data_IF_142440231213
#
_entry.id   IF_142440231213
#
_cell.length_a   1.000
_cell.length_b   1.000
_cell.length_c   1.000
_cell.angle_alpha   90.00
_cell.angle_beta   90.00
_cell.angle_gamma   90.00
#
_symmetry.space_group_name_H-M   'P 1'
#
loop_
_entity.id
_entity.type
_entity.pdbx_description
1 polymer ?
#
# COMPACT_ATOMS: atom_id res chain seq x y z
N UNK A 1 34.83 42.83 -8.52
CA UNK A 1 34.30 41.74 -8.15
C UNK A 1 33.11 42.76 -7.33
N UNK A 2 32.05 42.05 -8.03
CA UNK A 2 30.42 42.77 -7.47
C UNK A 2 30.00 41.66 -6.57
N UNK A 3 29.74 41.84 -5.18
CA UNK A 3 29.21 41.11 -4.08
C UNK A 3 27.46 41.93 -4.43
N UNK A 4 26.68 40.87 -4.94
CA UNK A 4 25.02 41.38 -5.32
C UNK A 4 24.18 40.88 -4.00
N UNK A 5 24.23 41.41 -3.10
CA UNK A 5 23.26 41.23 -1.73
C UNK A 5 21.83 41.59 -2.02
N UNK A 6 20.82 40.58 -2.53
CA UNK A 6 19.80 40.50 -2.71
C UNK A 6 19.01 40.14 -1.41
N UNK A 7 18.27 41.10 -1.11
CA UNK A 7 17.50 41.46 0.35
C UNK A 7 16.36 42.59 0.07
N UNK A 8 15.55 41.87 -0.25
CA UNK A 8 14.35 42.57 -0.10
C UNK A 8 12.72 41.45 -0.78
N UNK A 9 11.76 41.60 0.19
CA UNK A 9 11.06 42.69 0.80
C UNK A 9 9.60 41.63 1.04
N UNK A 10 8.97 41.91 2.52
CA UNK A 10 7.58 41.87 2.74
C UNK A 10 7.30 41.69 3.83
N UNK A 11 7.16 42.31 4.51
CA UNK A 11 6.30 42.52 5.93
C UNK A 11 5.41 43.79 5.81
N UNK A 12 4.34 44.10 5.89
CA UNK A 12 3.06 45.57 6.16
C UNK A 12 1.91 44.81 5.78
N UNK A 13 1.84 44.50 7.06
CA UNK A 13 -0.14 45.53 7.75
C UNK A 13 -1.58 45.00 7.00
N UNK A 14 -1.98 43.98 7.78
CA UNK A 14 -3.62 44.52 8.18
C UNK A 14 -3.73 43.78 9.44
N UNK A 15 -3.91 45.12 10.57
CA UNK A 15 -4.62 45.17 11.26
C UNK A 15 -6.07 44.96 11.60
N UNK A 16 -6.94 45.10 11.47
CA UNK A 16 -8.18 45.11 11.41
C UNK A 16 -9.05 45.18 12.77
N UNK A 17 -8.74 45.99 13.53
CA UNK A 17 -9.92 46.30 14.72
C UNK A 17 -11.33 45.68 14.39
N UNK A 18 -11.95 44.87 15.15
CA UNK A 18 -13.32 44.88 15.06
C UNK A 18 -13.86 45.16 16.84
N UNK A 19 -14.25 46.37 16.71
CA UNK A 19 -14.95 46.86 17.94
C UNK A 19 -16.43 45.57 18.18
N UNK A 20 -16.28 44.61 19.42
CA UNK A 20 -18.07 44.53 19.37
C UNK A 20 -18.07 44.87 20.62
N UNK A 21 -19.32 45.13 20.79
CA UNK A 21 -20.45 46.25 21.67
C UNK A 21 -20.88 44.96 22.27
N UNK A 22 -20.46 45.15 24.10
CA UNK A 22 -20.98 44.24 24.73
C UNK A 22 -22.57 44.74 25.10
N UNK A 23 -23.21 43.83 24.77
CA UNK A 23 -24.80 43.93 25.80
C UNK A 23 -24.72 42.79 26.34
N UNK A 24 -25.43 43.55 27.84
CA UNK A 24 -25.69 42.22 28.89
C UNK A 24 -26.74 41.02 29.13
N UNK A 25 -26.79 40.25 29.82
CA UNK A 25 -27.73 39.45 29.92
C UNK A 25 -27.74 37.90 31.21
N UNK A 26 -27.93 38.01 32.03
CA UNK A 26 -27.03 36.89 33.45
C UNK A 26 -28.09 35.81 33.19
N UNK A 27 -27.21 34.71 32.33
CA UNK A 27 -27.25 33.36 33.04
C UNK A 27 -26.05 32.36 33.58
N UNK A 28 -26.46 32.31 34.41
CA UNK A 28 -26.35 30.91 35.07
C UNK A 28 -24.96 29.94 35.24
N UNK A 29 -24.66 29.84 36.63
CA UNK A 29 -23.23 28.95 37.47
C UNK A 29 -23.45 27.39 36.63
N UNK A 30 -22.59 26.84 35.96
CA UNK A 30 -22.30 25.76 35.70
C UNK A 30 -20.90 25.16 35.64
N UNK A 31 -20.88 24.50 36.60
CA UNK A 31 -19.32 24.48 36.70
C UNK A 31 -18.64 23.68 36.14
N UNK A 32 -17.41 24.09 34.58
CA UNK A 32 -16.64 23.77 33.97
C UNK A 32 -15.34 23.13 34.58
N UNK A 33 -15.01 22.04 34.96
CA UNK A 33 -13.64 21.22 35.57
C UNK A 33 -12.98 20.63 34.59
N UNK A 34 -11.96 20.92 34.05
CA UNK A 34 -10.96 20.06 33.48
C UNK A 34 -10.47 20.36 32.12
N UNK A 35 -9.36 20.69 32.59
CA UNK A 35 -7.54 20.12 32.08
C UNK A 35 -7.67 20.85 30.05
N UNK A 36 -6.54 21.64 30.16
CA UNK A 36 -5.90 22.27 28.92
C UNK A 36 -4.45 21.97 29.75
N UNK A 37 -3.50 21.21 29.07
CA UNK A 37 -2.47 20.57 28.88
C UNK A 37 -2.08 21.21 27.57
N UNK A 38 -0.60 22.16 27.59
CA UNK A 38 0.20 22.42 27.50
C UNK A 38 0.71 21.16 26.25
N UNK A 39 0.98 22.72 25.03
CA UNK A 39 2.06 22.01 24.25
C UNK A 39 2.76 23.91 23.49
N UNK A 40 3.23 24.55 24.25
CA UNK A 40 3.84 25.47 23.82
C UNK A 40 5.78 25.08 23.91
N UNK A 41 6.48 24.27 23.09
CA UNK A 41 8.23 24.09 23.13
C UNK A 41 8.54 25.10 21.59
N UNK A 42 8.85 26.42 21.96
CA UNK A 42 9.53 27.38 20.97
C UNK A 42 10.66 26.06 20.81
N UNK A 43 11.67 26.41 19.34
CA UNK A 43 12.39 25.91 18.76
C UNK A 43 13.45 27.30 19.16
N UNK A 44 14.41 26.91 19.99
CA UNK A 44 15.92 27.90 20.30
C UNK A 44 16.95 27.10 19.59
N UNK A 45 17.70 27.32 18.76
CA UNK A 45 18.59 26.69 17.88
C UNK A 45 20.08 27.29 18.96
N UNK A 46 20.67 26.10 19.58
CA UNK A 46 22.40 26.29 19.66
C UNK A 46 22.83 25.57 18.97
N UNK A 47 24.36 26.23 18.47
CA UNK A 47 25.14 24.88 17.45
C UNK A 47 26.11 24.49 18.71
N UNK A 48 25.90 23.29 18.45
CA UNK A 48 26.73 22.04 18.95
C UNK A 48 27.86 21.85 18.14
N UNK A 49 28.87 22.24 18.19
CA UNK A 49 30.30 21.77 18.10
C UNK A 49 30.87 20.65 18.18
N UNK A 50 30.55 19.88 16.69
CA UNK A 50 31.11 18.59 16.45
C UNK A 50 32.31 18.24 16.73
N UNK A 51 32.55 17.29 17.78
CA UNK A 51 34.26 17.00 18.16
C UNK A 51 34.08 15.73 17.75
N UNK A 52 34.71 14.77 16.62
CA UNK A 52 34.61 13.61 16.36
C UNK A 52 36.11 13.27 17.37
N UNK A 53 35.10 11.82 18.34
CA UNK A 53 35.62 11.11 19.35
C UNK A 53 35.34 9.64 18.45
N UNK A 54 36.33 8.96 18.32
CA UNK A 54 36.24 7.14 17.40
C UNK A 54 35.97 6.59 18.37
N UNK A 55 35.12 5.80 18.34
CA UNK A 55 35.21 4.58 18.53
C UNK A 55 34.13 3.78 18.05
N UNK A 56 34.52 2.69 17.11
CA UNK A 56 34.05 2.15 16.07
C UNK A 56 33.82 0.87 16.88
N UNK A 57 32.71 0.32 17.37
CA UNK A 57 31.94 -0.84 17.35
C UNK A 57 31.26 -1.08 16.67
N UNK A 58 31.94 -2.90 15.84
CA UNK A 58 31.35 -2.96 15.11
C UNK A 58 29.48 -3.77 15.36
N UNK A 59 28.60 -3.13 14.32
CA UNK A 59 27.30 -3.66 14.91
C UNK A 59 27.11 -4.86 13.85
N UNK A 60 27.20 -6.34 14.69
CA UNK A 60 27.28 -7.42 13.97
C UNK A 60 25.37 -7.58 13.70
N UNK A 61 25.17 -6.38 12.69
CA UNK A 61 23.81 -6.92 12.05
C UNK A 61 23.47 -8.09 11.70
N UNK A 62 22.64 -9.77 12.39
CA UNK A 62 22.41 -10.53 11.23
C UNK A 62 21.63 -9.97 10.31
N UNK A 63 21.63 -10.04 9.28
CA UNK A 63 20.90 -9.53 8.00
C UNK A 63 19.48 -10.64 8.17
N UNK A 64 18.37 -10.33 9.08
CA UNK A 64 17.17 -11.07 9.12
C UNK A 64 16.41 -10.63 7.61
N UNK A 65 16.85 -12.04 6.78
CA UNK A 65 16.12 -12.15 6.04
C UNK A 65 14.27 -11.92 5.61
N UNK A 66 13.96 -11.08 5.98
CA UNK A 66 12.71 -10.60 5.20
C UNK A 66 12.75 -10.99 3.70
N UNK A 67 11.97 -11.94 4.08
CA UNK A 67 11.66 -12.71 3.09
C UNK A 67 10.08 -12.44 2.72
N UNK A 68 10.17 -11.47 1.80
CA UNK A 68 8.99 -10.89 0.66
C UNK A 68 8.81 -11.50 0.35
N UNK A 69 7.50 -12.08 1.06
CA UNK A 69 6.29 -13.10 0.49
C UNK A 69 5.87 -12.98 -0.72
N UNK A 70 6.55 -13.21 -1.61
CA UNK A 70 6.19 -13.30 -3.18
C UNK A 70 4.72 -13.12 -3.58
N UNK A 71 3.93 -12.07 -3.04
CA UNK A 71 2.31 -12.76 -3.67
C UNK A 71 2.54 -12.83 -5.16
N UNK A 72 2.30 -14.02 -5.62
CA UNK A 72 2.09 -14.41 -7.05
C UNK A 72 1.59 -13.81 -8.11
N UNK A 73 2.40 -12.76 -8.92
CA UNK A 73 1.88 -11.87 -9.77
C UNK A 73 1.52 -12.77 -11.24
N UNK A 74 1.72 -14.68 -11.01
CA UNK A 74 1.63 -14.99 -12.35
C UNK A 74 0.20 -15.87 -12.35
N UNK A 75 -0.74 -16.04 -11.34
CA UNK A 75 -2.23 -16.93 -11.45
C UNK A 75 -1.89 -17.89 -10.75
N UNK A 76 -2.96 -18.85 -10.21
CA UNK A 76 -2.60 -20.04 -9.71
C UNK A 76 -2.83 -21.12 -11.01
N UNK A 77 -1.59 -21.80 -11.81
CA UNK A 77 -1.82 -22.85 -12.60
C UNK A 77 -1.78 -24.31 -11.94
N UNK A 78 -2.33 -25.22 -12.18
CA UNK A 78 -2.22 -26.64 -11.73
C UNK A 78 -1.68 -27.49 -12.76
N UNK A 79 -0.68 -28.31 -11.92
CA UNK A 79 -0.49 -28.99 -12.42
C UNK A 79 -0.85 -30.46 -13.17
N UNK A 80 -0.17 -31.38 -14.57
CA UNK A 80 -0.81 -31.93 -15.48
C UNK A 80 -1.65 -32.84 -14.46
N UNK A 81 -0.80 -33.65 -13.46
CA UNK A 81 -1.92 -34.33 -12.47
C UNK A 81 -2.33 -33.72 -11.21
N UNK A 82 -3.72 -34.17 -10.72
CA UNK A 82 -3.88 -33.26 -8.91
C UNK A 82 -3.50 -34.49 -8.33
N UNK A 83 -3.39 -34.78 -7.16
CA UNK A 83 -3.67 -36.08 -6.51
C UNK A 83 -5.34 -35.99 -6.15
N UNK A 84 -6.07 -37.27 -6.13
CA UNK A 84 -7.01 -37.10 -5.49
C UNK A 84 -6.76 -37.63 -3.88
N UNK A 85 -6.19 -38.22 -3.42
CA UNK A 85 -5.77 -38.23 -2.14
C UNK A 85 -5.20 -37.47 -1.33
N UNK A 86 -5.71 -37.20 -0.29
CA UNK A 86 -5.73 -36.14 0.98
C UNK A 86 -3.97 -36.32 0.82
N UNK A 87 -3.53 -37.33 1.64
CA UNK A 87 -2.13 -37.85 1.68
C UNK A 87 -1.05 -37.11 0.66
N UNK A 88 -1.51 -37.71 -0.36
CA UNK A 88 -0.64 -37.55 -1.54
C UNK A 88 -0.63 -36.50 -2.19
N UNK A 89 -1.92 -35.47 -1.94
CA UNK A 89 -1.88 -34.22 -2.18
C UNK A 89 -0.99 -33.44 -1.02
N UNK A 90 -0.92 -33.25 0.26
CA UNK A 90 0.23 -32.79 1.10
C UNK A 90 1.55 -33.81 0.82
N UNK A 91 1.92 -34.51 0.21
CA UNK A 91 3.19 -34.82 -0.39
C UNK A 91 3.69 -33.85 -1.19
N UNK A 92 2.80 -33.89 -2.44
CA UNK A 92 3.26 -33.16 -3.24
C UNK A 92 3.53 -31.76 -3.13
N UNK A 93 2.67 -30.63 -2.27
CA UNK A 93 2.76 -29.71 -2.11
C UNK A 93 3.88 -29.45 -1.07
N UNK A 94 4.49 -30.18 -0.14
CA UNK A 94 5.71 -30.26 0.58
C UNK A 94 6.87 -30.84 -0.71
N UNK A 95 6.80 -31.59 -1.27
CA UNK A 95 8.00 -31.79 -2.62
C UNK A 95 7.83 -30.40 -3.30
N UNK A 96 6.91 -29.86 -3.78
CA UNK A 96 6.93 -28.49 -4.65
C UNK A 96 7.39 -27.59 -3.62
N UNK A 97 7.17 -27.51 -2.17
CA UNK A 97 7.66 -26.35 -1.60
C UNK A 97 9.22 -26.63 -1.31
N UNK A 98 10.01 -28.25 -0.86
CA UNK A 98 11.15 -28.25 -1.34
C UNK A 98 11.67 -28.11 -2.56
N UNK A 99 11.10 -28.00 -3.43
CA UNK A 99 12.05 -27.19 -4.95
C UNK A 99 11.96 -26.26 -5.46
N UNK A 100 10.86 -25.81 -4.84
CA UNK A 100 10.54 -24.01 -4.25
C UNK A 100 12.01 -23.14 -3.64
N UNK A 101 12.39 -24.34 -2.48
CA UNK A 101 13.75 -23.88 -2.04
C UNK A 101 15.18 -23.99 -2.84
N UNK A 102 15.19 -25.37 -3.89
CA UNK A 102 16.49 -26.26 -4.26
C UNK A 102 16.05 -27.00 -4.88
N UNK A 103 17.17 -27.32 -5.47
CA UNK A 103 16.66 -28.90 -6.19
C UNK A 103 16.54 -29.97 -5.41
N UNK A 104 15.71 -30.97 -5.66
CA UNK A 104 15.34 -31.86 -5.36
C UNK A 104 16.50 -33.19 -5.77
N UNK A 105 16.55 -34.53 -4.77
CA UNK A 105 17.10 -35.90 -4.96
C UNK A 105 16.48 -36.32 -6.30
N UNK A 106 17.17 -37.69 -6.52
CA UNK A 106 16.65 -38.48 -7.59
C UNK A 106 14.97 -38.85 -7.07
N UNK A 107 14.85 -39.70 -6.58
CA UNK A 107 14.15 -40.33 -5.75
C UNK A 107 12.74 -39.19 -5.14
N UNK A 108 13.01 -38.42 -4.59
CA UNK A 108 12.26 -37.07 -5.04
C UNK A 108 11.93 -36.66 -5.69
N UNK A 109 12.25 -36.49 -6.81
CA UNK A 109 12.18 -36.38 -8.12
C UNK A 109 10.99 -37.28 -9.14
N UNK A 110 11.39 -38.19 -8.94
CA UNK A 110 10.75 -39.23 -9.38
C UNK A 110 9.35 -39.17 -8.41
N UNK A 111 9.26 -39.43 -7.22
CA UNK A 111 8.06 -39.50 -6.67
C UNK A 111 7.28 -38.21 -6.60
N UNK A 112 7.68 -37.45 -7.22
CA UNK A 112 6.87 -36.03 -7.34
C UNK A 112 6.04 -36.21 -8.74
N UNK A 113 6.99 -36.49 -9.62
CA UNK A 113 6.79 -36.49 -11.31
C UNK A 113 5.45 -37.49 -11.27
N UNK A 114 5.36 -38.70 -9.89
CA UNK A 114 4.87 -39.67 -10.37
C UNK A 114 3.22 -39.18 -9.47
N UNK A 115 3.33 -38.18 -9.00
CA UNK A 115 2.17 -37.44 -7.75
C UNK A 115 1.64 -36.21 -9.07
N UNK A 116 2.45 -35.58 -9.49
CA UNK A 116 1.89 -34.17 -10.01
C UNK A 116 1.90 -34.72 -11.75
N UNK A 117 2.31 -35.50 -12.08
CA UNK A 117 2.58 -35.86 -13.69
C UNK A 117 3.57 -35.26 -14.27
N UNK A 118 3.98 -34.70 -13.82
CA UNK A 118 5.83 -33.65 -14.06
C UNK A 118 6.60 -32.79 -13.28
N UNK A 119 7.43 -32.90 -13.80
CA UNK A 119 8.67 -32.35 -13.05
C UNK A 119 8.49 -30.37 -13.64
N UNK A 120 8.36 -29.48 -12.46
CA UNK A 120 8.87 -28.18 -12.79
C UNK A 120 10.37 -27.78 -13.01
N UNK A 121 10.18 -27.36 -14.49
CA UNK A 121 11.70 -26.73 -14.46
C UNK A 121 12.45 -25.78 -14.08
N UNK A 122 11.39 -24.31 -13.69
CA UNK A 122 11.80 -23.47 -12.88
C UNK A 122 11.06 -22.96 -11.65
N UNK A 123 11.78 -22.57 -10.66
CA UNK A 123 11.16 -22.24 -9.37
C UNK A 123 9.74 -21.75 -9.24
N UNK A 124 9.00 -20.95 -10.66
CA UNK A 124 8.33 -20.23 -10.41
C UNK A 124 6.73 -20.95 -10.44
N UNK A 125 7.08 -21.68 -11.71
CA UNK A 125 6.16 -22.52 -11.54
C UNK A 125 5.94 -24.09 -10.34
N UNK A 126 6.71 -24.00 -10.03
CA UNK A 126 6.75 -25.06 -8.30
C UNK A 126 6.02 -24.36 -7.62
N UNK A 127 5.92 -22.93 -7.41
CA UNK A 127 5.54 -21.96 -6.99
C UNK A 127 3.79 -21.65 -6.83
N UNK A 128 3.67 -21.89 -8.32
CA UNK A 128 2.17 -21.50 -8.83
C UNK A 128 1.51 -22.55 -8.32
N UNK A 129 2.24 -23.75 -9.27
CA UNK A 129 1.68 -25.16 -9.07
C UNK A 129 1.32 -26.05 -7.20
N UNK A 130 2.28 -24.96 -6.21
CA UNK A 130 1.87 -25.32 -4.92
C UNK A 130 1.00 -24.61 -4.21
N UNK A 131 0.70 -23.18 -5.16
CA UNK A 131 -0.38 -22.12 -4.12
C UNK A 131 -2.05 -23.16 -5.06
N UNK A 132 -1.96 -24.08 -6.14
CA UNK A 132 -2.86 -23.82 -6.53
C UNK A 132 -3.25 -25.41 -5.80
N UNK A 133 -2.86 -26.14 -5.68
CA UNK A 133 -2.78 -27.49 -5.19
C UNK A 133 -3.08 -27.02 -3.55
N UNK A 134 -2.67 -25.67 -2.55
CA UNK A 134 -3.47 -26.40 -1.56
C UNK A 134 -4.50 -25.28 -1.35
N UNK A 135 -4.58 -23.90 -2.38
CA UNK A 135 -6.07 -23.88 -2.46
C UNK A 135 -7.14 -24.78 -2.81
N UNK A 136 -6.98 -26.19 -3.67
CA UNK A 136 -7.58 -26.77 -4.09
C UNK A 136 -7.81 -28.26 -2.26
N UNK A 137 -7.11 -28.45 -1.81
CA UNK A 137 -6.79 -29.04 -0.57
C UNK A 137 -8.10 -28.10 0.05
N UNK A 138 -8.04 -27.06 0.47
CA UNK A 138 -9.03 -25.99 1.17
C UNK A 138 -10.32 -25.63 0.71
N UNK A 139 -10.79 -26.10 -0.82
CA UNK A 139 -11.84 -26.31 -1.46
C UNK A 139 -12.53 -28.12 -0.98
N UNK A 140 -11.78 -28.74 -1.01
CA UNK A 140 -11.64 -30.31 -0.86
C UNK A 140 -12.61 -30.47 0.59
N UNK A 141 -11.60 -29.87 1.33
CA UNK A 141 -11.75 -29.66 3.35
C UNK A 141 -12.93 -29.43 3.57
N UNK A 142 -13.80 -28.29 2.37
CA UNK A 142 -14.80 -27.26 2.84
C UNK A 142 -16.27 -28.28 2.81
N UNK A 143 -15.80 -29.41 1.51
CA UNK A 143 -17.00 -30.69 0.91
C UNK A 143 -17.28 -31.33 1.42
N UNK A 144 -16.72 -31.68 1.98
CA UNK A 144 -16.43 -33.28 2.66
C UNK A 144 -17.85 -32.85 3.85
N UNK A 145 -18.57 -33.71 4.05
CA UNK A 145 -19.82 -33.52 4.62
C UNK A 145 -19.54 -33.99 6.42
N UNK A 146 -18.97 -33.38 7.03
CA UNK A 146 -18.68 -33.56 8.50
C UNK A 146 -19.78 -33.66 9.35
N UNK A 147 -20.33 -34.83 9.07
CA UNK A 147 -20.88 -35.53 10.01
C UNK A 147 -20.53 -35.76 12.16
N UNK A 148 -21.27 -34.76 12.49
CA UNK A 148 -21.13 -34.97 14.28
C UNK A 148 -20.17 -34.85 14.98
N UNK A 149 -19.72 -34.34 15.93
CA UNK A 149 -19.60 -33.85 17.75
C UNK A 149 -17.87 -33.91 17.84
N UNK A 150 -17.80 -32.72 18.90
CA UNK A 150 -18.05 -32.66 19.34
C UNK A 150 -17.43 -30.98 20.20
N UNK A 151 -18.53 -30.15 20.94
CA UNK A 151 -18.17 -29.36 21.64
C UNK A 151 -16.53 -28.78 22.24
N UNK A 152 -16.17 -27.62 21.83
CA UNK A 152 -15.73 -26.71 22.65
C UNK A 152 -16.48 -25.46 22.27
N UNK A 153 -16.93 -24.66 23.00
CA UNK A 153 -17.29 -22.83 22.99
C UNK A 153 -15.86 -22.32 22.85
N UNK A 154 -15.92 -21.74 20.93
CA UNK A 154 -15.71 -19.89 21.10
C UNK A 154 -16.08 -20.02 19.24
N UNK A 155 -17.22 -19.61 18.85
CA UNK A 155 -17.46 -19.38 17.14
C UNK A 155 -16.93 -18.36 17.03
N UNK A 156 -15.31 -18.42 16.66
CA UNK A 156 -14.88 -17.53 15.58
C UNK A 156 -16.01 -17.59 14.48
N UNK A 157 -15.98 -16.36 14.16
CA UNK A 157 -17.23 -16.13 12.87
C UNK A 157 -16.47 -16.32 11.40
N UNK A 158 -16.26 -17.14 11.67
CA UNK A 158 -15.96 -18.06 10.04
C UNK A 158 -16.95 -17.71 9.18
N UNK A 159 -17.37 -16.99 8.33
CA UNK A 159 -18.68 -16.80 7.64
C UNK A 159 -18.65 -18.37 6.55
N UNK A 160 -18.80 -19.29 7.00
CA UNK A 160 -19.43 -20.95 6.40
C UNK A 160 -20.27 -20.27 5.14
N UNK A 161 -19.93 -20.08 4.28
CA UNK A 161 -20.87 -20.23 3.21
C UNK A 161 -21.30 -21.41 2.99
N UNK A 162 -22.93 -21.43 3.24
CA UNK A 162 -23.64 -22.42 3.06
C UNK A 162 -23.75 -22.60 1.55
N UNK A 163 -23.52 -24.13 1.07
CA UNK A 163 -23.35 -24.87 -0.11
C UNK A 163 -25.14 -24.26 -0.91
N UNK A 164 -25.73 -23.47 -0.57
CA UNK A 164 -27.16 -22.60 -1.62
C UNK A 164 -26.34 -21.30 -1.51
N UNK A 165 -25.55 -20.54 -1.68
CA UNK A 165 -25.14 -18.94 -1.72
C UNK A 165 -24.97 -19.18 -2.92
N UNK A 166 -24.29 -20.09 -3.79
CA UNK A 166 -24.09 -19.83 -5.19
C UNK A 166 -25.09 -18.98 -6.27
N UNK A 167 -26.51 -19.60 -5.44
CA UNK A 167 -27.35 -18.84 -6.40
C UNK A 167 -27.70 -17.26 -5.31
N UNK A 168 -27.00 -16.65 -4.32
CA UNK A 168 -26.66 -15.45 -4.28
C UNK A 168 -26.08 -14.60 -5.27
N UNK A 169 -24.57 -14.87 -5.61
CA UNK A 169 -23.77 -14.59 -6.46
C UNK A 169 -24.36 -14.03 -7.73
N UNK A 170 -25.52 -15.09 -8.52
CA UNK A 170 -25.69 -14.67 -9.78
C UNK A 170 -27.01 -13.51 -9.35
N UNK A 171 -27.90 -13.71 -8.38
CA UNK A 171 -28.77 -13.37 -8.59
C UNK A 171 -28.28 -12.00 -8.67
N UNK A 172 -27.51 -11.48 -7.59
CA UNK A 172 -26.93 -9.83 -6.98
C UNK A 172 -26.09 -9.79 -8.26
N UNK A 173 -25.58 -10.30 -9.72
CA UNK A 173 -24.79 -10.11 -10.40
C UNK A 173 -25.98 -8.81 -11.51
N UNK A 174 -27.30 -9.47 -11.93
CA UNK A 174 -28.37 -8.70 -11.90
C UNK A 174 -28.83 -7.20 -11.70
N UNK A 175 -28.62 -7.22 -10.44
CA UNK A 175 -28.85 -5.47 -10.12
C UNK A 175 -27.52 -4.93 -10.32
N UNK A 176 -26.52 -5.32 -10.88
CA UNK A 176 -25.12 -4.68 -10.61
C UNK A 176 -25.24 -3.81 -12.06
N UNK A 177 -26.06 -4.34 -13.00
CA UNK A 177 -26.16 -3.74 -14.44
C UNK A 177 -27.45 -3.28 -14.23
N UNK A 178 -28.23 -2.97 -13.68
CA UNK A 178 -29.70 -2.28 -13.52
C UNK A 178 -29.43 -0.89 -12.63
N UNK A 179 -28.93 -1.18 -11.47
CA UNK A 179 -28.82 0.05 -10.37
C UNK A 179 -27.44 1.17 -11.10
N UNK A 180 -28.10 2.15 -11.11
CA UNK A 180 -27.11 3.60 -11.29
C UNK A 180 -26.95 4.02 -9.65
N UNK A 181 -25.51 4.28 -9.50
CA UNK A 181 -24.90 4.88 -8.41
C UNK A 181 -25.53 6.40 -8.50
N UNK A 182 -26.02 7.17 -6.91
CA UNK A 182 -26.11 8.39 -7.08
C UNK A 182 -24.75 8.88 -7.08
N UNK A 183 -24.51 10.20 -7.52
CA UNK A 183 -23.07 10.84 -7.76
C UNK A 183 -23.05 11.55 -5.82
N UNK A 184 -23.38 12.02 -5.22
CA UNK A 184 -23.89 12.45 -4.33
C UNK A 184 -23.75 11.44 -2.77
N UNK A 185 -23.24 12.32 -1.99
CA UNK A 185 -23.14 10.99 -0.74
C UNK A 185 -24.37 10.87 0.08
N UNK A 186 -24.87 12.65 0.00
CA UNK A 186 -26.28 12.57 0.59
C UNK A 186 -27.46 11.27 0.10
N UNK A 187 -27.84 11.74 -1.18
CA UNK A 187 -28.08 10.69 -2.10
C UNK A 187 -28.00 9.08 -2.47
N UNK A 188 -26.83 8.72 -1.77
CA UNK A 188 -26.73 7.17 -2.04
C UNK A 188 -26.95 7.33 -0.28
N UNK A 189 -27.00 7.66 0.60
CA UNK A 189 -27.83 7.54 1.81
C UNK A 189 -29.27 8.27 2.34
N UNK A 190 -30.08 8.75 1.64
CA UNK A 190 -31.40 9.07 1.04
C UNK A 190 -31.44 7.32 0.92
N UNK A 191 -31.08 6.65 -0.53
CA UNK A 191 -31.60 5.87 -0.73
C UNK A 191 -31.21 4.60 -0.07
N UNK A 192 -30.40 4.42 1.04
CA UNK A 192 -30.61 3.97 1.92
C UNK A 192 -31.57 3.42 2.84
N UNK A 193 -31.40 4.89 3.40
CA UNK A 193 -32.81 5.37 4.12
C UNK A 193 -34.17 4.60 3.61
N UNK A 194 -34.65 5.10 2.70
CA UNK A 194 -35.77 4.72 1.67
C UNK A 194 -35.84 3.13 1.64
N UNK A 195 -34.75 2.49 0.90
CA UNK A 195 -35.02 1.34 0.95
C UNK A 195 -34.87 0.09 1.73
N UNK A 196 -34.11 0.91 3.29
CA UNK A 196 -34.84 0.56 4.82
C UNK A 196 -35.89 1.01 5.59
N UNK A 197 -36.69 2.19 5.16
CA UNK A 197 -37.95 2.13 5.57
C UNK A 197 -38.54 0.94 4.88
N UNK A 198 -38.86 0.92 3.61
CA UNK A 198 -39.43 -0.29 2.67
C UNK A 198 -39.46 -1.48 2.84
N UNK A 199 -38.34 -1.96 3.43
CA UNK A 199 -37.52 -3.44 4.34
C UNK A 199 -38.50 -3.51 5.33
N UNK A 200 -39.08 -2.28 5.83
CA UNK A 200 -39.88 -2.57 7.35
C UNK A 200 -41.42 -2.77 7.49
N UNK A 201 -41.42 -1.66 6.49
CA UNK A 201 -43.05 -1.10 6.19
C UNK A 201 -43.86 -2.24 4.97
N UNK A 202 -43.06 -2.76 4.17
CA UNK A 202 -43.29 -3.64 3.00
C UNK A 202 -44.40 -3.14 1.62
N UNK A 203 -44.13 -1.66 1.81
CA UNK A 203 -44.98 -0.50 0.57
C UNK A 203 -43.77 0.52 0.54
N UNK A 204 -44.03 0.71 -0.41
CA UNK A 204 -43.20 1.81 -0.93
C UNK A 204 -44.18 3.47 -0.83
N UNK A 205 -44.32 4.39 -0.56
CA UNK A 205 -44.69 5.96 -1.04
C UNK A 205 -44.58 6.42 -2.13
N UNK A 206 -45.68 7.13 -2.76
CA UNK A 206 -45.45 7.61 -4.29
C UNK A 206 -44.31 8.49 -4.67
N UNK A 207 -43.80 9.03 -3.62
CA UNK A 207 -42.89 10.01 -3.55
C UNK A 207 -41.54 9.52 -3.39
N UNK A 208 -41.61 8.15 -2.44
CA UNK A 208 -40.88 7.20 -2.13
C UNK A 208 -40.13 6.72 -3.81
N UNK A 209 -40.78 5.98 -4.25
CA UNK A 209 -40.95 5.41 -5.83
C UNK A 209 -40.38 6.76 -6.44
N UNK A 210 -40.77 7.48 -6.94
CA UNK A 210 -40.24 8.61 -7.57
C UNK A 210 -39.00 8.77 -7.39
N UNK A 211 -38.42 9.01 -6.07
CA UNK A 211 -37.18 9.34 -5.83
C UNK A 211 -36.20 8.02 -6.20
N UNK A 212 -36.55 7.26 -5.37
CA UNK A 212 -35.85 6.06 -6.16
C UNK A 212 -35.25 5.39 -7.28
N UNK A 213 -36.38 5.93 -8.41
CA UNK A 213 -36.52 5.63 -9.68
C UNK A 213 -35.49 6.32 -10.33
N UNK A 214 -35.78 8.02 -9.82
CA UNK A 214 -34.76 8.50 -10.23
C UNK A 214 -33.33 8.93 -9.86
N UNK A 215 -33.25 8.30 -8.89
CA UNK A 215 -31.53 7.43 -8.18
C UNK A 215 -31.24 6.81 -8.80
N UNK A 216 -31.62 5.42 -8.43
CA UNK A 216 -30.88 4.76 -9.09
C UNK A 216 -31.37 3.81 -10.36
N UNK A 217 -32.67 4.50 -10.36
CA UNK A 217 -33.14 3.24 -11.80
C UNK A 217 -33.93 2.53 -12.25
N UNK A 218 -34.15 1.76 -10.92
CA UNK A 218 -35.05 0.70 -10.25
C UNK A 218 -35.88 0.57 -8.89
N UNK A 219 -36.95 0.72 -9.27
CA UNK A 219 -38.15 0.17 -8.05
C UNK A 219 -38.06 -1.33 -7.73
N UNK A 220 -37.53 -1.59 -6.56
CA UNK A 220 -37.64 -3.00 -5.78
C UNK A 220 -39.68 -3.46 -5.45
N UNK A 221 -39.70 -4.45 -5.92
CA UNK A 221 -40.85 -5.34 -6.27
C UNK A 221 -41.54 -5.44 -4.59
N UNK A 222 -40.82 -6.39 -4.00
CA UNK A 222 -40.81 -6.75 -2.54
C UNK A 222 -39.31 -6.45 -1.38
N UNK A 223 -40.06 -6.88 -0.03
CA UNK A 223 -39.30 -6.56 0.48
C UNK A 223 -37.55 -7.26 0.69
N UNK A 224 -37.67 -8.48 -0.22
CA UNK A 224 -36.20 -9.65 -0.24
C UNK A 224 -35.89 -8.95 -1.32
N UNK A 225 -36.04 -8.02 -2.31
CA UNK A 225 -35.82 -7.15 -3.43
C UNK A 225 -35.02 -6.60 -3.34
N UNK A 226 -35.64 -5.54 -2.25
CA UNK A 226 -35.00 -4.53 -1.87
C UNK A 226 -33.63 -4.82 -0.88
N UNK A 227 -33.47 -6.00 -0.06
CA UNK A 227 -32.53 -5.88 0.35
C UNK A 227 -31.28 -6.50 -0.04
N UNK A 228 -31.69 -7.11 -1.41
CA UNK A 228 -30.90 -7.47 -2.98
C UNK A 228 -30.45 -6.15 -3.27
N UNK A 229 -31.00 -5.22 -3.74
CA UNK A 229 -30.80 -3.89 -4.39
C UNK A 229 -29.78 -2.81 -3.13
N UNK A 230 -30.34 -3.15 -2.37
CA UNK A 230 -29.29 -2.33 -0.95
C UNK A 230 -27.85 -2.99 -0.90
N UNK A 231 -27.82 -4.62 -1.19
CA UNK A 231 -26.67 -5.15 -0.94
C UNK A 231 -25.86 -4.76 -2.26
N UNK A 232 -26.47 -4.84 -3.06
CA UNK A 232 -25.70 -4.53 -4.33
C UNK A 232 -25.13 -3.01 -4.56
N UNK A 233 -26.26 -2.11 -4.15
CA UNK A 233 -26.01 -0.47 -4.13
C UNK A 233 -24.65 -0.50 -2.75
N UNK A 234 -24.43 -1.12 -1.66
CA UNK A 234 -23.98 -1.13 -0.93
C UNK A 234 -22.43 -1.77 -1.74
N UNK A 235 -21.69 -2.35 -2.59
CA UNK A 235 -20.66 -2.93 -2.93
C UNK A 235 -20.58 -1.89 -4.31
N UNK A 236 -21.21 -1.71 -4.83
CA UNK A 236 -21.22 -0.39 -5.93
C UNK A 236 -20.64 0.37 -5.09
N UNK A 237 -21.13 1.29 -3.93
CA UNK A 237 -20.57 2.27 -3.88
C UNK A 237 -19.17 2.03 -3.20
N UNK A 238 -19.10 0.67 -2.44
CA UNK A 238 -17.84 0.72 -2.02
C UNK A 238 -16.63 0.22 -3.13
N UNK A 239 -17.34 0.16 -4.33
CA UNK A 239 -15.96 -0.44 -5.63
C UNK A 239 -15.76 1.09 -6.23
N UNK A 240 -16.94 2.47 -6.27
CA UNK A 240 -16.76 3.48 -6.48
C UNK A 240 -15.42 3.88 -5.31
N UNK A 241 -15.58 3.81 -4.00
CA UNK A 241 -14.72 4.60 -3.08
C UNK A 241 -13.72 3.89 -3.07
N UNK A 242 -13.24 3.01 -3.43
CA UNK A 242 -12.07 2.04 -3.62
C UNK A 242 -11.37 2.65 -5.28
N UNK A 243 -12.01 3.03 -6.23
CA UNK A 243 -11.72 3.59 -7.22
C UNK A 243 -11.22 4.72 -6.79
N UNK A 244 -12.02 5.53 -6.58
CA UNK A 244 -11.94 6.98 -6.03
C UNK A 244 -10.52 7.26 -5.17
N UNK A 245 -10.13 6.13 -4.16
CA UNK A 245 -9.30 6.36 -3.50
C UNK A 245 -7.57 6.63 -4.17
N UNK A 246 -7.41 6.25 -5.52
CA UNK A 246 -6.64 6.19 -6.35
C UNK A 246 -6.78 7.58 -7.51
N UNK A 247 -5.61 8.38 -7.76
CA UNK A 247 -5.53 9.31 -8.66
C UNK A 247 -5.83 8.85 -10.06
N UNK A 248 -6.48 9.50 -10.63
CA UNK A 248 -5.92 8.24 -12.29
C UNK A 248 -4.89 8.20 -12.62
N UNK A 249 -4.09 9.49 -12.53
CA UNK A 249 -2.55 9.49 -12.70
C UNK A 249 -1.60 9.90 -12.05
N UNK A 250 -0.82 9.19 -11.99
CA UNK A 250 0.44 9.96 -10.64
C UNK A 250 1.63 10.78 -10.99
N UNK A 251 1.98 11.80 -11.49
CA UNK A 251 3.16 11.81 -11.99
C UNK A 251 4.25 11.72 -11.55
N UNK A 252 5.23 11.67 -12.53
CA UNK A 252 6.35 11.03 -12.26
C UNK A 252 7.74 11.77 -11.54
N UNK A 253 7.09 13.49 -11.61
CA UNK A 253 8.54 14.28 -11.35
C UNK A 253 7.83 14.57 -9.92
N UNK A 254 8.85 14.89 -8.88
CA UNK A 254 8.56 14.83 -7.74
C UNK A 254 7.88 16.27 -7.08
N UNK A 255 9.08 17.54 -7.97
CA UNK A 255 8.45 18.55 -7.75
C UNK A 255 6.84 19.05 -8.20
N UNK A 256 6.48 18.46 -8.82
CA UNK A 256 4.80 18.52 -9.54
C UNK A 256 4.31 17.69 -8.59
N UNK A 257 4.50 16.55 -7.68
CA UNK A 257 3.85 15.72 -6.95
C UNK A 257 3.63 16.76 -5.08
N UNK A 258 4.98 17.23 -5.36
CA UNK A 258 4.97 18.06 -4.10
C UNK A 258 4.03 19.40 -4.02
N UNK A 259 3.90 19.75 -5.55
CA UNK A 259 2.98 21.09 -5.65
C UNK A 259 1.78 20.45 -5.53
N UNK A 260 1.29 19.63 -6.33
CA UNK A 260 -0.07 18.55 -5.85
C UNK A 260 -0.16 18.52 -4.74
N UNK A 261 0.61 17.90 -4.01
CA UNK A 261 0.53 17.28 -2.45
C UNK A 261 0.09 18.69 -1.37
N UNK A 262 0.35 20.23 -1.82
CA UNK A 262 -0.19 21.32 -1.35
C UNK A 262 -1.21 21.72 -1.72
N UNK A 263 -1.34 21.82 -3.20
CA UNK A 263 -3.12 22.12 -3.27
C UNK A 263 -3.93 21.17 -2.48
N UNK A 264 -3.74 19.52 -2.98
CA UNK A 264 -4.42 18.83 -2.04
C UNK A 264 -4.84 19.09 -0.37
N UNK A 265 -3.43 19.73 0.09
CA UNK A 265 -4.00 19.80 1.32
C UNK A 265 -4.96 21.33 1.71
N UNK A 266 -5.32 22.06 0.44
CA UNK A 266 -6.10 23.34 0.81
C UNK A 266 -7.36 22.49 0.04
N UNK A 267 -7.65 21.65 -0.80
CA UNK A 267 -9.02 21.22 -0.74
C UNK A 267 -9.25 20.21 0.20
N UNK A 268 -8.52 19.82 0.77
CA UNK A 268 -8.77 18.73 2.19
C UNK A 268 -9.70 19.87 3.07
N UNK A 269 -9.44 20.89 3.18
CA UNK A 269 -9.42 21.91 4.21
C UNK A 269 -10.48 23.06 3.73
N UNK A 270 -11.02 23.42 2.70
CA UNK A 270 -11.50 24.80 2.26
C UNK A 270 -12.37 23.53 0.98
N UNK A 271 -12.60 22.51 0.82
CA UNK A 271 -13.11 22.10 -0.50
C UNK A 271 -12.96 22.40 -1.63
N UNK A 272 -11.52 23.59 -2.16
CA UNK A 272 -11.31 23.68 -3.26
C UNK A 272 -9.69 24.37 -3.16
N UNK A 273 -9.20 24.24 -4.15
CA UNK A 273 -7.72 25.46 -3.93
C UNK A 273 -7.52 26.38 -4.76
N UNK A 274 -8.84 27.18 -4.96
CA UNK A 274 -8.91 28.31 -5.97
C UNK A 274 -9.11 27.83 -7.46
N UNK A 275 -9.23 28.86 -7.83
CA UNK A 275 -9.65 28.56 -9.86
C UNK A 275 -8.19 27.79 -10.21
N UNK A 276 -6.78 28.11 -10.38
CA UNK A 276 -6.01 28.17 -11.40
C UNK A 276 -5.30 26.80 -10.17
N UNK A 277 -5.61 26.25 -8.83
CA UNK A 277 -5.36 25.38 -8.06
C UNK A 277 -6.04 23.99 -8.51
N UNK A 278 -7.50 24.07 -8.98
CA UNK A 278 -7.95 23.29 -9.15
C UNK A 278 -8.09 22.71 -10.38
N UNK A 279 -7.47 23.69 -11.62
CA UNK A 279 -7.42 23.63 -13.23
C UNK A 279 -6.24 22.87 -13.29
N UNK A 280 -5.51 23.33 -12.29
CA UNK A 280 -3.66 22.19 -12.41
C UNK A 280 -3.57 21.16 -11.91
N UNK A 281 -4.77 20.75 -10.74
CA UNK A 281 -5.10 19.66 -9.96
C UNK A 281 -5.51 18.50 -11.53
N UNK A 282 -6.54 19.20 -12.08
CA UNK A 282 -7.24 18.31 -13.33
C UNK A 282 -6.63 17.97 -14.47
N UNK A 283 -5.45 19.33 -15.04
CA UNK A 283 -4.91 19.21 -15.73
C UNK A 283 -3.84 17.66 -15.69
N UNK A 284 -3.31 18.01 -14.28
CA UNK A 284 -2.01 17.13 -14.12
C UNK A 284 -2.59 15.45 -13.91
N UNK A 285 -3.62 15.11 -12.51
CA UNK A 285 -4.25 14.42 -12.19
C UNK A 285 -5.07 13.37 -13.33
N UNK A 286 -5.41 14.35 -15.06
CA UNK A 286 -6.41 14.06 -15.46
C UNK A 286 -7.98 13.66 -14.58
N UNK A 287 -8.05 14.23 -13.30
CA UNK A 287 -9.12 14.32 -12.58
C UNK A 287 -9.06 15.62 -11.30
N UNK A 288 -10.41 15.50 -10.55
CA UNK A 288 -10.30 16.39 -9.59
C UNK A 288 -11.36 15.19 -8.35
N UNK A 289 -10.49 15.85 -7.31
CA UNK A 289 -11.01 14.89 -6.26
C UNK A 289 -12.57 15.47 -5.84
N UNK A 290 -13.43 14.24 -5.48
CA UNK A 290 -15.24 14.52 -5.51
C UNK A 290 -15.25 15.26 -3.72
N UNK A 291 -14.62 14.99 -3.14
CA UNK A 291 -14.72 15.37 -2.04
C UNK A 291 -13.80 15.74 -1.20
N UNK A 292 -13.37 16.28 -0.34
CA UNK A 292 -12.54 16.52 0.62
C UNK A 292 -11.61 14.91 1.93
N UNK A 293 -12.38 13.68 1.59
CA UNK A 293 -12.02 12.51 2.36
C UNK A 293 -11.51 11.72 1.19
N UNK A 294 -11.63 12.13 -0.52
CA UNK A 294 -11.05 11.62 -1.55
C UNK A 294 -9.84 12.80 -2.01
N UNK A 295 -9.72 13.93 -1.61
CA UNK A 295 -8.50 14.57 -1.12
C UNK A 295 -7.83 14.17 -0.55
N UNK A 296 -7.94 14.31 0.57
CA UNK A 296 -7.10 13.76 1.96
C UNK A 296 -6.39 11.64 1.64
N UNK A 297 -7.16 11.55 0.86
CA UNK A 297 -6.61 9.72 0.25
C UNK A 297 -5.65 9.89 -0.46
N UNK A 298 -6.10 10.96 -1.75
CA UNK A 298 -4.64 11.32 -3.24
C UNK A 298 -3.15 11.89 -2.70
N UNK A 299 -3.81 12.39 -1.61
CA UNK A 299 -2.50 13.48 -0.77
C UNK A 299 -1.77 12.31 -0.10
N UNK A 300 -2.55 11.54 0.61
CA UNK A 300 -1.47 10.34 1.69
C UNK A 300 -0.97 9.31 0.37
N UNK A 301 -1.14 9.36 -0.81
CA UNK A 301 -1.02 8.18 -1.53
C UNK A 301 0.40 8.59 -2.32
N UNK A 302 0.12 10.43 -2.89
CA UNK A 302 1.09 10.92 -3.64
C UNK A 302 2.23 11.05 -2.63
N UNK A 303 2.20 11.74 -1.30
CA UNK A 303 3.16 11.84 -0.15
C UNK A 303 4.05 10.52 0.03
N UNK A 304 3.52 9.44 -0.45
CA UNK A 304 4.28 7.96 -0.25
C UNK A 304 4.88 7.78 -1.68
N UNK A 305 4.39 8.07 -2.93
CA UNK A 305 5.35 7.83 -4.52
C UNK A 305 6.25 8.89 -3.92
N UNK A 306 5.89 10.23 -3.65
CA UNK A 306 7.43 10.91 -3.07
C UNK A 306 8.44 10.14 -2.58
N UNK A 307 7.97 10.32 -1.21
CA UNK A 307 9.21 9.53 -0.07
C UNK A 307 9.67 8.30 -0.89
N UNK A 308 8.98 7.27 -1.89
CA UNK A 308 9.57 6.45 -2.62
C UNK A 308 10.68 7.07 -3.51
N UNK A 309 10.06 7.94 -4.03
CA UNK A 309 11.17 8.39 -4.99
C UNK A 309 12.51 8.73 -4.71
N UNK A 310 12.13 9.85 -3.19
CA UNK A 310 13.42 9.96 -2.26
C UNK A 310 14.36 9.00 -1.87
N UNK A 311 13.89 8.17 -1.37
CA UNK A 311 14.64 6.56 -0.92
C UNK A 311 15.41 6.31 -2.18
N UNK A 312 14.88 6.31 -3.41
CA UNK A 312 15.50 5.72 -4.76
C UNK A 312 16.40 6.20 -5.06
N UNK A 313 16.59 7.51 -4.80
CA UNK A 313 17.50 8.99 -5.31
C UNK A 313 18.66 8.57 -4.07
N UNK A 314 18.68 8.31 -2.67
CA UNK A 314 19.24 8.56 -1.71
C UNK A 314 20.20 7.28 -1.77
N UNK A 315 19.71 5.82 -2.49
CA UNK A 315 19.79 4.58 -2.81
C UNK A 315 20.95 4.55 -3.70
N UNK A 316 20.56 5.20 -4.88
CA UNK A 316 21.85 5.78 -5.84
C UNK A 316 22.87 6.35 -5.57
N UNK A 317 22.74 7.15 -4.51
CA UNK A 317 23.75 8.04 -4.27
C UNK A 317 24.84 7.48 -3.52
N UNK A 318 24.00 7.12 -2.76
CA UNK A 318 24.53 5.54 -1.73
C UNK A 318 25.58 4.65 -2.41
N UNK A 319 24.95 4.54 -3.77
CA UNK A 319 25.43 2.98 -4.54
C UNK A 319 26.71 3.54 -5.53
N UNK A 320 26.65 4.40 -5.88
CA UNK A 320 27.74 5.16 -6.49
C UNK A 320 28.64 5.87 -5.30
N UNK A 321 29.03 6.12 -4.12
CA UNK A 321 29.49 6.48 -3.35
C UNK A 321 30.55 4.85 -3.05
N UNK A 322 29.73 3.90 -2.49
CA UNK A 322 29.93 2.83 -2.75
C UNK A 322 31.23 2.31 -3.69
N UNK A 323 30.32 2.90 -4.75
CA UNK A 323 31.32 2.31 -5.85
C UNK A 323 32.57 2.65 -6.24
N UNK A 324 32.68 4.24 -5.96
CA UNK A 324 33.96 5.21 -5.69
C UNK A 324 34.82 4.57 -5.18
N UNK A 325 34.33 4.30 -3.75
CA UNK A 325 35.11 3.77 -2.22
C UNK A 325 35.83 2.41 -2.91
N UNK A 326 35.09 1.54 -3.61
CA UNK A 326 35.55 0.22 -3.91
C UNK A 326 36.81 0.25 -5.18
N UNK A 327 36.21 1.68 -6.30
CA UNK A 327 37.44 1.66 -6.81
C UNK A 327 38.57 2.39 -6.19
N UNK A 328 38.58 3.22 -5.99
CA UNK A 328 39.83 4.18 -4.85
C UNK A 328 40.70 2.82 -4.25
N UNK A 329 39.92 2.02 -3.27
CA UNK A 329 40.54 0.78 -3.00
C UNK A 329 41.22 0.20 -3.94
N UNK A 330 40.62 -0.44 -5.35
CA UNK A 330 41.58 -1.35 -6.42
C UNK A 330 42.58 -0.16 -6.64
N UNK A 331 42.62 0.64 -6.65
CA UNK A 331 43.71 1.90 -6.97
C UNK A 331 44.72 1.86 -6.63
N UNK A 332 44.26 1.79 -4.99
CA UNK A 332 45.01 1.55 -3.86
C UNK A 332 46.33 0.54 -3.73
N UNK A 333 45.44 -0.39 -3.80
CA UNK A 333 46.12 -1.79 -3.86
C UNK A 333 47.20 -1.93 -5.00
N UNK A 334 46.76 -1.22 -6.50
CA UNK A 334 47.67 -1.41 -7.80
C UNK A 334 48.96 -0.61 -7.55
N UNK A 335 48.65 0.64 -6.77
CA UNK A 335 49.98 1.52 -6.57
C UNK A 335 50.55 0.43 -5.77
N UNK A 336 50.19 -0.02 -4.71
CA UNK A 336 51.41 -0.78 -3.69
C UNK A 336 51.42 -1.77 -3.49
N UNK A 337 50.88 -2.53 -5.19
CA UNK A 337 51.80 -3.50 -6.14
C UNK A 337 52.90 -3.03 -6.71
N UNK A 338 52.86 -1.67 -7.35
CA UNK A 338 53.59 -1.28 -8.22
C UNK A 338 55.29 -1.15 -6.77
N UNK A 339 54.66 -0.88 -6.17
CA UNK A 339 55.74 0.26 -4.62
C UNK A 339 56.44 -1.28 -4.62
N UNK A 340 55.78 -2.02 -3.99
CA UNK A 340 56.48 -3.47 -3.78
C UNK A 340 57.37 -3.81 -4.55
N UNK A 341 56.80 -3.83 -6.10
CA UNK A 341 57.98 -4.62 -7.13
C UNK A 341 59.32 -3.65 -7.31
N UNK A 342 58.81 -2.23 -7.56
CA UNK A 342 60.21 -1.38 -7.02
C UNK A 342 60.88 -2.14 -6.04
N UNK A 343 60.71 -1.53 -4.48
CA UNK A 343 61.70 -1.77 -3.70
C UNK A 343 62.38 -4.07 -3.78
N UNK A 344 61.60 -4.30 -4.47
CA UNK A 344 62.14 -5.42 -4.72
C UNK A 344 63.67 -5.57 -5.68
N UNK A 345 63.25 -4.25 -7.14
CA UNK A 345 64.04 -4.69 -7.66
C UNK A 345 65.46 -3.89 -7.11
N UNK A 346 65.28 -2.33 -6.12
CA UNK A 346 66.16 -2.06 -5.16
C UNK A 346 67.08 -3.23 -4.59
N UNK A 347 66.11 -3.90 -4.16
CA UNK A 347 66.97 -4.88 -3.22
C UNK A 347 68.02 -5.84 -3.95
N UNK A 348 67.35 -6.28 -4.92
CA UNK A 348 68.33 -6.97 -5.75
C UNK A 348 69.94 -5.99 -6.29
N UNK A 349 69.42 -5.21 -6.49
CA UNK A 349 70.60 -4.33 -6.95
C UNK A 349 71.63 -3.71 -5.57
N UNK A 350 70.97 -3.86 -4.97
CA UNK A 350 71.60 -3.35 -3.42
C UNK A 350 73.09 -5.11 -3.55
N UNK A 351 72.35 -6.54 -3.38
CA UNK A 351 72.66 -7.36 -3.48
C UNK A 351 73.87 -8.01 -4.38
N UNK A 352 73.31 -7.27 -5.29
CA UNK A 352 74.50 -7.23 -6.99
C UNK A 352 75.34 -5.84 -6.75
N UNK A 353 75.58 -5.19 -6.22
CA UNK A 353 76.32 -4.26 -5.60
C UNK A 353 77.52 -5.01 -4.51
N UNK A 354 76.82 -5.44 -3.88
CA UNK A 354 77.57 -6.19 -2.60
C UNK A 354 78.98 -6.95 -3.36
N UNK A 355 78.28 -7.53 -4.48
CA UNK A 355 79.31 -8.97 -5.01
C UNK A 355 79.64 -8.61 -5.88
N UNK A 356 80.13 -7.26 -6.34
CA UNK A 356 80.96 -7.21 -7.26
C UNK A 356 82.02 -6.06 -6.58
N UNK A 357 82.29 -5.67 -5.19
CA UNK A 357 82.93 -5.12 -5.17
C UNK A 357 84.03 -5.89 -3.96
N UNK A 358 83.77 -7.28 -3.71
CA UNK A 358 84.92 -8.21 -2.70
C UNK A 358 85.40 -8.81 -4.05
#
# INVERSE_FOLDING_TARGET
MYCLQFVNPFYCNVFRKSSVTLFGGPLSRRKVSGFVWYFHKCFVSTPAKFQLEKNVEEPVYTLGKYFMKFRNPGGFKLPPVVPSKKQDLQRAVSLLGHRTQGYLTAPRVIELIQLVGAYPLDKETAQRWKGALELYQRKEVNLAPKFQKTTSNRPSRHFVYREGEVVGSVLYNKFMDVISVPRKDEDVSRVFRILGLFCGRGFFLEEEKKQIQQLIGYIPRDSREAKRVSNALKRLVHARVMYERHPPVTPEDCQVVLKICQLLCKVERFGTAGEQGDAYIQEVLKGFPRNENVAKWWYKRLLAVYRAHERKAEAETRKNYLEQVRNEKKERKKLLSILNKSYQVDSHIKEAGDTFFC
#
